data_IF_043557777961
#
_entry.id   IF_043557777961
#
_cell.length_a   1.000
_cell.length_b   1.000
_cell.length_c   1.000
_cell.angle_alpha   90.00
_cell.angle_beta   90.00
_cell.angle_gamma   90.00
#
_symmetry.space_group_name_H-M   'P 1'
#
loop_
_entity.id
_entity.type
_entity.pdbx_description
1 polymer ?
#
# COMPACT_ATOMS: atom_id res chain seq x y z
N UNK A 1 -1.44 65.03 16.43
CA UNK A 1 -1.39 63.84 15.98
C UNK A 1 -2.09 62.91 15.72
N UNK A 2 -2.96 62.52 14.90
CA UNK A 2 -4.74 61.84 15.17
C UNK A 2 -4.55 60.19 14.90
N UNK A 3 -4.52 59.72 15.59
CA UNK A 3 -3.85 57.85 15.68
C UNK A 3 -5.26 57.46 14.89
N UNK A 4 -4.55 56.85 13.96
CA UNK A 4 -5.28 56.50 11.95
C UNK A 4 -5.54 54.88 12.45
N UNK A 5 -6.90 54.52 13.33
CA UNK A 5 -7.22 52.82 13.60
C UNK A 5 -7.75 51.97 12.11
N UNK A 6 -7.19 51.81 11.87
CA UNK A 6 -7.68 51.00 10.30
C UNK A 6 -7.91 49.06 11.33
N UNK A 7 -9.28 49.33 10.82
CA UNK A 7 -10.13 48.33 11.28
C UNK A 7 -10.27 47.32 9.93
N UNK A 8 -9.64 46.09 10.09
CA UNK A 8 -9.49 45.24 8.55
C UNK A 8 -10.24 43.94 9.50
N UNK A 9 -11.73 43.99 8.66
CA UNK A 9 -12.75 43.40 9.36
C UNK A 9 -12.46 42.15 8.04
N UNK A 10 -12.06 41.42 8.34
CA UNK A 10 -12.57 40.29 7.44
C UNK A 10 -13.69 39.26 7.10
N UNK A 11 -14.79 39.61 6.22
CA UNK A 11 -15.92 39.29 5.75
C UNK A 11 -15.40 37.70 5.25
N UNK A 12 -15.46 36.77 6.17
CA UNK A 12 -15.67 35.06 5.30
C UNK A 12 -16.83 35.00 4.67
N UNK A 13 -17.02 35.32 3.25
CA UNK A 13 -17.93 34.38 2.63
C UNK A 13 -18.25 32.96 2.57
N UNK A 14 -18.98 32.21 3.43
CA UNK A 14 -19.39 31.17 3.00
C UNK A 14 -19.67 30.52 1.91
N UNK A 15 -18.94 30.20 0.87
CA UNK A 15 -20.02 29.59 -0.27
C UNK A 15 -19.94 28.55 0.43
N UNK A 16 -21.28 27.88 0.45
CA UNK A 16 -22.05 27.39 0.71
C UNK A 16 -21.88 25.73 -0.67
N UNK A 17 -20.96 25.59 -0.80
CA UNK A 17 -21.02 24.06 -1.68
C UNK A 17 -21.84 22.89 -1.55
N UNK A 18 -22.73 22.83 -1.89
CA UNK A 18 -23.85 21.76 -2.08
C UNK A 18 -22.65 20.33 -2.32
N UNK A 19 -22.12 19.69 -1.04
CA UNK A 19 -21.62 18.15 -1.56
C UNK A 19 -22.63 17.57 -1.82
N UNK A 20 -22.45 17.54 -3.40
CA UNK A 20 -23.22 16.09 -3.64
C UNK A 20 -22.67 14.64 -2.78
N UNK A 21 -23.31 13.72 -2.65
CA UNK A 21 -22.36 12.42 -1.77
C UNK A 21 -21.70 11.77 -3.21
N UNK A 22 -20.57 12.47 -3.16
CA UNK A 22 -19.81 11.59 -4.00
C UNK A 22 -18.59 10.70 -3.37
N UNK A 23 -18.19 9.99 -3.26
CA UNK A 23 -17.47 8.84 -2.76
C UNK A 23 -16.29 9.51 -2.06
N UNK A 24 -15.85 9.79 -1.22
CA UNK A 24 -15.02 10.58 -0.27
C UNK A 24 -14.29 9.30 0.12
N UNK A 25 -13.75 8.26 -0.75
CA UNK A 25 -12.38 7.19 -0.25
C UNK A 25 -11.11 8.05 0.06
N UNK A 26 -10.93 8.29 1.14
CA UNK A 26 -9.57 8.67 1.91
C UNK A 26 -8.68 8.00 1.85
N UNK A 27 -7.94 7.86 1.04
CA UNK A 27 -6.67 6.95 0.60
C UNK A 27 -5.94 7.42 2.52
N UNK A 28 -5.67 5.89 2.62
CA UNK A 28 -5.07 5.39 4.11
C UNK A 28 -6.21 5.94 5.06
N UNK A 29 -7.16 5.81 5.11
CA UNK A 29 -8.45 5.37 6.45
C UNK A 29 -7.41 4.54 7.55
N UNK A 30 -7.24 3.22 7.30
CA UNK A 30 -6.28 2.60 8.31
C UNK A 30 -4.74 3.27 7.85
N UNK A 31 -4.50 4.01 8.84
CA UNK A 31 -3.00 4.40 9.27
C UNK A 31 -2.39 3.42 10.19
N UNK A 32 -1.91 2.31 9.76
CA UNK A 32 -1.30 1.14 10.70
C UNK A 32 -0.40 0.74 9.77
N UNK A 33 0.81 0.26 10.14
CA UNK A 33 1.61 -1.18 9.88
C UNK A 33 1.26 -2.52 10.73
N UNK A 34 0.85 -3.25 9.82
CA UNK A 34 -0.29 -4.14 10.10
C UNK A 34 1.07 -5.94 10.28
N UNK A 35 0.75 -6.42 10.99
CA UNK A 35 1.69 -7.47 11.30
C UNK A 35 1.30 -8.82 9.95
N UNK A 36 2.27 -9.76 9.76
CA UNK A 36 2.04 -11.00 8.84
C UNK A 36 1.79 -12.17 9.87
N UNK A 37 0.36 -12.51 9.98
CA UNK A 37 0.65 -13.73 10.04
C UNK A 37 -0.18 -14.67 9.40
N UNK A 38 0.14 -14.38 8.13
CA UNK A 38 0.05 -15.60 6.78
C UNK A 38 -1.37 -14.78 6.02
N UNK A 39 -2.18 -14.02 6.58
CA UNK A 39 -3.49 -13.07 5.89
C UNK A 39 -3.47 -13.34 4.22
N UNK A 40 -2.32 -13.34 3.84
CA UNK A 40 -2.53 -12.89 2.18
C UNK A 40 -1.62 -14.38 1.67
N UNK A 41 -1.37 -15.50 2.28
CA UNK A 41 -1.01 -16.29 1.83
C UNK A 41 -1.63 -17.51 0.24
N UNK A 42 -2.80 -17.15 0.68
CA UNK A 42 -3.98 -17.38 -0.78
C UNK A 42 -4.08 -16.38 -2.07
N UNK A 43 -2.96 -15.37 -1.51
CA UNK A 43 -3.72 -14.56 -2.35
C UNK A 43 -2.38 -13.70 -3.32
N UNK A 44 -0.93 -14.18 -2.38
CA UNK A 44 0.07 -13.75 -2.91
C UNK A 44 1.15 -14.21 -3.58
N UNK A 45 1.81 -14.39 -4.31
CA UNK A 45 2.47 -15.16 -5.11
C UNK A 45 3.80 -15.51 -3.84
N UNK A 46 4.38 -16.69 -4.28
CA UNK A 46 5.02 -17.35 -3.15
C UNK A 46 6.45 -16.61 -2.31
N UNK A 47 7.07 -15.60 -3.55
CA UNK A 47 8.26 -15.35 -2.79
C UNK A 47 7.93 -13.51 -2.03
N UNK A 48 6.56 -13.44 -1.99
CA UNK A 48 5.83 -12.05 -1.18
C UNK A 48 5.17 -12.37 0.18
N UNK A 49 4.88 -13.51 0.29
CA UNK A 49 4.44 -14.28 1.12
C UNK A 49 4.89 -13.44 2.61
N UNK A 50 6.67 -14.14 2.11
CA UNK A 50 7.13 -13.62 3.76
C UNK A 50 7.65 -12.44 3.84
N UNK A 51 6.65 -11.55 4.63
CA UNK A 51 7.33 -9.72 5.23
C UNK A 51 6.68 -9.91 6.57
N UNK A 52 7.79 -8.55 6.88
CA UNK A 52 7.43 -8.42 8.64
C UNK A 52 5.79 -8.05 8.62
N UNK A 53 5.88 -6.95 8.16
CA UNK A 53 4.30 -6.17 8.05
C UNK A 53 4.22 -5.24 6.48
N UNK A 54 2.75 -5.27 6.97
CA UNK A 54 2.32 -4.47 5.59
C UNK A 54 1.06 -3.18 5.93
N UNK A 55 1.33 -2.37 4.65
CA UNK A 55 -0.07 -1.71 4.77
C UNK A 55 -0.75 -2.23 3.85
N UNK A 56 -2.20 -2.14 4.34
CA UNK A 56 -3.13 -2.95 3.19
C UNK A 56 -4.18 -1.61 2.87
N UNK A 57 -4.26 -1.14 2.50
CA UNK A 57 -5.43 -0.19 2.60
C UNK A 57 -5.22 0.35 0.91
N UNK A 58 -6.17 0.19 -0.29
CA UNK A 58 -5.94 0.73 -1.52
C UNK A 58 -5.30 0.49 -2.39
N UNK A 59 -3.28 0.26 -2.26
CA UNK A 59 -2.37 -0.44 -2.21
C UNK A 59 -1.75 -0.90 -0.86
N UNK A 60 -1.32 -2.39 -1.58
CA UNK A 60 -0.30 -3.18 -0.77
C UNK A 60 1.01 -2.97 -0.52
N UNK A 61 1.59 -2.61 0.84
CA UNK A 61 2.84 -2.26 0.89
C UNK A 61 3.40 -3.12 1.92
N UNK A 62 4.25 -4.31 1.39
CA UNK A 62 5.25 -5.20 1.83
C UNK A 62 6.72 -4.51 2.93
N UNK A 63 6.70 -4.69 4.26
CA UNK A 63 7.52 -4.53 4.88
C UNK A 63 8.66 -5.85 5.01
N UNK A 64 10.14 -5.50 4.43
CA UNK A 64 10.81 -6.97 4.82
C UNK A 64 11.96 -5.83 5.82
N UNK A 65 12.89 -6.65 6.22
CA UNK A 65 13.98 -6.20 7.10
C UNK A 65 15.20 -5.84 5.80
N UNK A 66 14.87 -5.55 4.87
CA UNK A 66 16.00 -5.09 3.72
C UNK A 66 15.34 -5.01 2.19
N UNK A 67 14.34 -4.74 2.35
CA UNK A 67 13.34 -4.17 1.32
C UNK A 67 11.93 -4.05 1.42
N UNK A 68 11.42 -3.30 0.52
CA UNK A 68 9.80 -2.41 0.60
C UNK A 68 9.52 -3.27 -0.60
N UNK A 69 7.98 -4.08 -0.65
CA UNK A 69 7.35 -4.06 -2.10
C UNK A 69 6.15 -3.70 -1.94
N UNK A 70 6.03 -3.28 -3.19
CA UNK A 70 5.03 -1.80 -3.51
C UNK A 70 3.88 -3.11 -4.28
N UNK A 71 2.69 -3.61 -3.89
CA UNK A 71 1.62 -3.98 -4.97
C UNK A 71 0.75 -3.52 -5.50
N UNK A 72 0.44 -3.47 -6.46
CA UNK A 72 -0.25 -2.84 -7.48
C UNK A 72 -0.79 -3.73 -7.90
N UNK A 73 -2.61 -3.97 -8.21
CA UNK A 73 -3.78 -4.69 -8.35
C UNK A 73 -4.45 -3.71 -9.42
N UNK A 74 -4.67 -3.44 -10.91
CA UNK A 74 -5.82 -3.23 -11.52
C UNK A 74 -6.89 -4.36 -11.64
N UNK A 75 -8.26 -3.58 -10.74
CA UNK A 75 -9.37 -4.85 -11.32
C UNK A 75 -10.02 -4.35 -12.72
N UNK A 76 -10.09 -5.43 -13.22
CA UNK A 76 -11.13 -5.44 -14.91
C UNK A 76 -12.04 -5.85 -15.02
N UNK A 77 -12.74 -5.86 -13.54
CA UNK A 77 -14.12 -6.18 -13.44
C UNK A 77 -15.08 -5.01 -14.37
N UNK A 78 -15.01 -4.06 -14.00
CA UNK A 78 -15.46 -3.12 -15.00
C UNK A 78 -15.72 -3.39 -16.75
N UNK A 79 -14.57 -3.58 -17.05
CA UNK A 79 -14.38 -4.27 -18.55
C UNK A 79 -15.01 -5.60 -18.96
N UNK A 80 -14.97 -6.52 -17.80
CA UNK A 80 -15.77 -7.96 -17.39
C UNK A 80 -17.03 -7.24 -17.94
N UNK A 81 -17.86 -6.31 -17.17
CA UNK A 81 -19.08 -6.39 -17.05
C UNK A 81 -19.68 -5.30 -18.20
N UNK A 82 -18.90 -4.20 -18.78
CA UNK A 82 -19.16 -3.74 -20.20
C UNK A 82 -19.36 -5.21 -20.92
N UNK A 83 -18.69 -5.74 -21.08
CA UNK A 83 -18.55 -6.77 -22.30
C UNK A 83 -19.79 -8.22 -22.30
N UNK A 84 -20.17 -7.96 -20.89
CA UNK A 84 -20.96 -9.49 -20.51
C UNK A 84 -22.63 -8.26 -21.10
N UNK A 85 -22.48 -7.33 -20.49
CA UNK A 85 -24.07 -6.45 -21.03
C UNK A 85 -24.38 -6.35 -22.51
N UNK A 86 -22.73 -6.39 -23.19
CA UNK A 86 -22.92 -6.11 -24.57
C UNK A 86 -23.33 -7.84 -25.39
N UNK A 87 -23.03 -8.66 -24.54
CA UNK A 87 -23.26 -10.19 -25.46
C UNK A 87 -24.91 -10.47 -25.69
N UNK A 88 -24.90 -10.87 -26.59
CA UNK A 88 -26.53 -11.27 -27.22
C UNK A 88 -27.03 -12.43 -26.97
N UNK A 89 -28.29 -12.09 -26.51
CA UNK A 89 -28.32 -13.82 -25.86
C UNK A 89 -28.62 -15.00 -26.44
N UNK A 90 -27.78 -14.85 -28.00
CA UNK A 90 -28.20 -16.03 -28.85
C UNK A 90 -26.29 -16.29 -28.26
N UNK A 91 -25.29 -15.45 -27.88
CA UNK A 91 -24.39 -15.71 -27.77
C UNK A 91 -24.06 -16.15 -26.26
N UNK A 92 -24.82 -16.13 -25.22
CA UNK A 92 -25.05 -16.63 -24.00
C UNK A 92 -25.90 -17.72 -24.16
N UNK A 93 -26.92 -18.18 -24.91
CA UNK A 93 -27.08 -19.69 -24.98
C UNK A 93 -26.10 -20.49 -25.55
N UNK A 94 -24.81 -20.39 -26.04
CA UNK A 94 -23.49 -21.05 -26.53
C UNK A 94 -22.39 -20.81 -25.40
N UNK A 95 -22.62 -20.37 -24.77
CA UNK A 95 -21.57 -20.10 -23.68
C UNK A 95 -21.20 -21.49 -22.88
N UNK A 96 -20.19 -22.04 -22.86
CA UNK A 96 -19.86 -23.01 -22.20
C UNK A 96 -19.36 -22.76 -20.78
N UNK A 97 -19.51 -23.73 -20.18
CA UNK A 97 -18.70 -23.79 -18.62
C UNK A 97 -17.19 -23.56 -18.60
N UNK A 98 -16.65 -24.02 -20.09
CA UNK A 98 -15.13 -24.02 -20.20
C UNK A 98 -14.76 -22.39 -20.72
N UNK A 99 -15.72 -21.76 -22.02
CA UNK A 99 -16.08 -20.50 -22.26
C UNK A 99 -16.00 -19.48 -21.30
N UNK A 100 -17.18 -19.61 -19.90
CA UNK A 100 -17.24 -18.87 -19.18
C UNK A 100 -15.87 -18.42 -18.25
N UNK A 101 -14.90 -19.61 -17.55
CA UNK A 101 -13.78 -19.79 -16.97
C UNK A 101 -12.94 -18.89 -17.44
N UNK A 102 -12.90 -19.67 -18.98
CA UNK A 102 -11.55 -18.66 -19.99
C UNK A 102 -12.10 -16.98 -20.10
N UNK A 103 -13.33 -16.80 -20.14
CA UNK A 103 -14.16 -15.12 -19.98
C UNK A 103 -13.50 -14.97 -18.80
N UNK A 104 -14.10 -15.26 -17.69
CA UNK A 104 -13.38 -15.22 -16.63
C UNK A 104 -11.82 -14.86 -15.90
N UNK A 105 -11.05 -16.06 -16.48
CA UNK A 105 -9.51 -15.47 -16.49
C UNK A 105 -8.84 -14.33 -17.84
N UNK A 106 -9.57 -13.94 -18.86
CA UNK A 106 -9.49 -12.87 -19.76
C UNK A 106 -9.91 -11.87 -18.57
N UNK A 107 -10.51 -11.30 -17.86
CA UNK A 107 -11.12 -10.57 -16.76
C UNK A 107 -10.07 -10.34 -14.92
N UNK A 108 -9.14 -11.78 -14.97
CA UNK A 108 -8.52 -11.79 -14.02
C UNK A 108 -7.86 -10.35 -13.61
N UNK A 109 -8.04 -9.90 -11.74
CA UNK A 109 -6.65 -9.00 -12.09
C UNK A 109 -5.92 -8.75 -12.27
N UNK A 110 -4.84 -8.00 -12.99
CA UNK A 110 -3.62 -7.85 -13.27
C UNK A 110 -2.52 -7.50 -11.95
N UNK A 111 -1.58 -8.15 -11.76
CA UNK A 111 -0.54 -7.44 -10.63
C UNK A 111 0.66 -6.94 -10.86
N UNK A 112 0.92 -5.99 -10.43
CA UNK A 112 2.28 -5.44 -10.65
C UNK A 112 3.31 -5.59 -9.22
N UNK A 113 4.13 -5.63 -9.06
CA UNK A 113 5.10 -5.76 -8.04
C UNK A 113 6.49 -5.17 -8.08
N UNK A 114 6.98 -3.69 -7.12
CA UNK A 114 7.84 -3.34 -7.45
C UNK A 114 8.40 -3.18 -6.07
N UNK A 115 10.03 -3.65 -5.88
CA UNK A 115 10.42 -4.02 -5.01
C UNK A 115 11.27 -3.02 -4.95
N UNK A 116 11.45 -2.02 -3.75
CA UNK A 116 12.60 -1.45 -3.30
C UNK A 116 13.61 -2.06 -2.38
N UNK A 117 14.58 -2.51 -2.70
CA UNK A 117 15.87 -3.45 -2.44
C UNK A 117 16.65 -2.50 -1.81
N UNK A 118 16.71 -2.43 -0.28
CA UNK A 118 18.16 -1.59 -0.01
C UNK A 118 19.54 -2.23 0.08
N UNK A 119 20.67 -1.74 -0.97
CA UNK A 119 21.84 -2.56 -1.22
C UNK A 119 22.94 -2.33 0.01
N UNK A 120 23.63 -3.73 -0.01
CA UNK A 120 24.30 -4.03 1.06
C UNK A 120 23.96 -3.81 2.25
N UNK A 121 22.60 -3.43 2.94
CA UNK A 121 22.09 -3.46 4.13
C UNK A 121 22.77 -4.77 4.60
N UNK A 122 22.60 -4.58 6.55
CA UNK A 122 23.17 -4.93 6.91
C UNK A 122 22.33 -6.54 7.05
N UNK A 123 23.00 -7.72 6.78
CA UNK A 123 21.71 -8.87 7.21
C UNK A 123 21.23 -9.20 8.62
N UNK A 124 21.80 -8.75 9.04
CA UNK A 124 21.15 -8.37 10.86
C UNK A 124 20.10 -7.32 11.25
N UNK A 125 19.89 -6.71 10.48
CA UNK A 125 18.61 -5.55 10.38
C UNK A 125 17.42 -6.42 11.00
N UNK A 126 16.77 -5.25 11.61
CA UNK A 126 16.03 -6.08 12.46
C UNK A 126 14.29 -4.96 11.95
N UNK A 127 12.67 -5.39 12.09
CA UNK A 127 12.02 -5.03 12.26
C UNK A 127 11.28 -5.10 13.16
N UNK A 128 11.26 -3.12 14.11
CA UNK A 128 10.93 -2.68 14.98
C UNK A 128 9.66 -2.37 14.99
N UNK A 129 8.46 -2.20 16.01
CA UNK A 129 7.44 -1.11 16.00
C UNK A 129 6.44 -0.84 17.19
N UNK A 130 6.20 0.45 17.29
CA UNK A 130 5.66 0.67 18.56
C UNK A 130 4.51 1.72 17.70
N UNK A 131 3.60 1.95 18.95
CA UNK A 131 2.41 2.82 19.11
C UNK A 131 1.14 2.04 18.60
N UNK A 132 1.09 0.49 19.13
CA UNK A 132 -0.14 -0.48 19.11
C UNK A 132 -1.26 0.32 19.03
N UNK A 133 -2.19 -0.17 17.96
CA UNK A 133 -2.94 0.53 17.80
C UNK A 133 -4.40 -0.61 18.49
N UNK A 134 -5.46 0.29 19.53
CA UNK A 134 -6.35 -0.11 19.97
C UNK A 134 -6.89 -0.79 19.41
N UNK A 135 -7.12 -0.91 17.87
CA UNK A 135 -7.76 -1.44 16.93
C UNK A 135 -7.47 -2.52 16.41
N UNK A 136 -7.89 -4.33 16.61
CA UNK A 136 -7.71 -5.06 15.87
C UNK A 136 -7.95 -5.12 14.33
N UNK A 137 -7.14 -5.76 13.28
CA UNK A 137 -7.56 -5.78 12.05
C UNK A 137 -7.80 -7.30 11.76
N UNK A 138 -8.65 -7.79 11.56
CA UNK A 138 -9.54 -9.20 11.25
C UNK A 138 -9.84 -9.32 9.90
N UNK A 139 -9.11 -10.47 9.10
CA UNK A 139 -8.87 -11.10 7.86
C UNK A 139 -9.53 -11.90 7.64
N UNK A 140 -10.68 -12.50 6.66
CA UNK A 140 -11.14 -13.89 6.83
C UNK A 140 -9.91 -15.03 5.34
N UNK A 141 -9.49 -15.63 6.06
CA UNK A 141 -8.30 -16.55 5.66
C UNK A 141 -9.41 -18.11 5.23
N UNK A 142 -9.29 -18.64 4.31
CA UNK A 142 -9.28 -20.02 3.80
C UNK A 142 -8.97 -21.33 4.73
N UNK A 143 -9.27 -21.86 5.57
CA UNK A 143 -8.45 -23.25 5.82
C UNK A 143 -7.86 -24.31 4.86
N UNK A 144 -6.82 -24.43 5.34
CA UNK A 144 -5.89 -25.23 4.17
C UNK A 144 -6.82 -26.81 4.29
N UNK A 145 -6.93 -27.28 2.85
CA UNK A 145 -7.41 -28.73 2.46
C UNK A 145 -8.96 -28.68 2.74
N UNK A 146 -10.13 -27.73 2.70
CA UNK A 146 -10.95 -27.34 2.55
C UNK A 146 -11.55 -26.67 1.48
N UNK A 147 -12.97 -26.80 1.18
CA UNK A 147 -13.55 -26.18 0.31
C UNK A 147 -14.16 -24.81 0.95
N UNK A 148 -14.96 -24.98 1.54
CA UNK A 148 -15.80 -23.64 2.58
C UNK A 148 -15.74 -23.40 4.01
N UNK A 149 -14.36 -23.79 4.36
CA UNK A 149 -14.18 -23.38 5.64
C UNK A 149 -13.39 -22.18 6.17
N UNK A 150 -13.67 -21.06 6.55
CA UNK A 150 -12.34 -20.23 6.80
C UNK A 150 -12.41 -19.78 8.22
N UNK A 151 -11.98 -19.30 8.98
CA UNK A 151 -11.82 -18.70 9.98
C UNK A 151 -11.18 -16.88 9.91
N UNK A 152 -10.70 -16.27 10.81
CA UNK A 152 -10.77 -14.91 11.15
C UNK A 152 -9.84 -14.55 11.44
N UNK A 153 -8.10 -14.14 11.14
CA UNK A 153 -7.29 -13.86 11.56
C UNK A 153 -7.13 -12.68 12.22
N UNK A 154 -6.75 -11.92 13.61
CA UNK A 154 -6.62 -11.07 13.73
C UNK A 154 -5.01 -10.85 14.39
N UNK A 155 -4.84 -9.48 13.62
CA UNK A 155 -3.76 -9.14 13.55
C UNK A 155 -3.36 -7.53 14.22
N UNK A 156 -2.54 -7.39 14.71
CA UNK A 156 -1.92 -5.93 15.34
C UNK A 156 -1.65 -5.25 14.42
N UNK A 157 -2.34 -3.86 14.59
CA UNK A 157 -1.46 -2.68 13.84
C UNK A 157 -0.52 -1.68 14.95
N UNK A 158 0.36 -0.88 13.97
CA UNK A 158 1.08 -0.23 14.90
C UNK A 158 1.38 1.07 14.42
N UNK A 159 1.51 1.96 14.81
CA UNK A 159 1.33 3.56 14.23
C UNK A 159 2.93 3.90 13.39
N UNK A 160 4.13 3.33 14.04
CA UNK A 160 5.44 3.27 13.68
C UNK A 160 5.82 1.78 13.19
N UNK A 161 7.06 1.92 12.84
CA UNK A 161 7.86 0.82 12.13
C UNK A 161 9.22 1.15 11.92
N UNK A 162 10.36 0.40 12.34
CA UNK A 162 11.62 0.98 12.06
C UNK A 162 12.48 -0.42 12.09
N UNK A 163 13.10 -0.19 10.83
CA UNK A 163 13.98 -1.64 10.51
C UNK A 163 15.35 -0.37 10.88
N UNK A 164 15.81 -1.29 11.82
CA UNK A 164 17.06 -0.93 12.52
C UNK A 164 18.02 -1.88 12.20
N UNK A 165 18.86 -1.01 12.73
CA UNK A 165 20.82 -1.27 12.01
C UNK A 165 20.35 -1.71 10.43
N UNK A 166 19.91 -0.83 9.84
CA UNK A 166 19.80 -1.16 8.52
C UNK A 166 21.31 -0.89 7.37
N UNK A 167 22.06 -0.02 8.08
CA UNK A 167 23.61 -0.26 8.20
C UNK A 167 23.86 0.39 9.53
N UNK A 168 25.29 0.02 9.08
CA UNK A 168 25.99 0.35 10.57
C UNK A 168 25.91 2.10 11.47
N UNK A 169 25.02 1.98 12.24
CA UNK A 169 24.35 3.26 12.74
C UNK A 169 23.43 3.98 11.72
N UNK A 170 22.39 3.12 10.60
CA UNK A 170 21.75 4.07 10.07
C UNK A 170 20.49 3.21 10.66
N UNK A 171 19.45 3.71 10.74
CA UNK A 171 18.06 3.27 10.88
C UNK A 171 17.30 3.69 9.98
N UNK A 172 15.75 2.85 9.26
CA UNK A 172 15.06 3.91 8.83
C UNK A 172 13.39 3.43 9.25
N UNK A 173 13.26 4.63 9.94
CA UNK A 173 11.88 3.94 10.28
C UNK A 173 10.66 5.12 9.82
N UNK A 174 9.44 4.66 9.68
CA UNK A 174 8.53 4.63 8.64
C UNK A 174 7.25 4.79 9.70
N UNK A 175 6.22 5.85 9.14
CA UNK A 175 5.40 6.50 9.84
C UNK A 175 4.37 7.41 8.55
N UNK A 176 2.60 7.33 9.26
CA UNK A 176 2.06 7.87 8.40
C UNK A 176 1.86 9.57 8.57
N UNK A 177 1.75 10.41 7.57
CA UNK A 177 1.02 12.03 7.89
C UNK A 177 0.14 11.44 7.88
N UNK A 178 -0.53 13.35 8.12
CA UNK A 178 -1.68 13.40 8.69
C UNK A 178 -2.61 13.28 7.15
N UNK A 179 -2.00 13.85 6.32
CA UNK A 179 -2.73 14.47 4.99
C UNK A 179 -2.14 13.48 3.79
N UNK A 180 -1.58 12.65 3.61
CA UNK A 180 -0.78 11.72 3.18
C UNK A 180 -0.68 10.30 2.90
N UNK A 181 0.30 9.43 2.30
CA UNK A 181 0.44 8.32 2.81
C UNK A 181 1.26 8.37 3.75
N UNK A 182 2.39 7.39 3.61
CA UNK A 182 3.50 6.90 4.58
C UNK A 182 4.45 7.79 4.12
N UNK A 183 5.21 8.39 5.55
CA UNK A 183 6.81 9.03 5.08
C UNK A 183 7.75 7.66 5.97
N UNK A 184 9.18 7.98 5.40
CA UNK A 184 10.42 7.71 6.24
C UNK A 184 11.35 8.97 6.80
N UNK A 185 12.22 8.03 7.87
CA UNK A 185 13.30 8.81 8.04
C UNK A 185 14.33 8.18 8.17
N UNK A 186 15.41 8.58 7.51
CA UNK A 186 16.66 7.98 8.13
C UNK A 186 17.07 8.62 9.11
N UNK A 187 17.25 7.74 10.21
CA UNK A 187 18.12 7.86 11.60
C UNK A 187 19.81 7.80 11.83
N UNK A 188 20.50 8.31 11.16
CA UNK A 188 21.54 8.53 11.25
C UNK A 188 22.33 8.94 12.37
N UNK A 189 23.28 8.15 13.00
CA UNK A 189 24.21 8.03 14.24
C UNK A 189 25.38 9.11 14.06
N UNK A 190 25.97 9.65 15.26
CA UNK A 190 27.17 10.21 14.57
C UNK A 190 28.23 9.04 14.53
N UNK A 191 28.63 9.77 13.27
CA UNK A 191 30.06 9.11 12.60
C UNK A 191 29.47 7.94 11.39
N UNK A 192 28.45 7.73 11.58
CA UNK A 192 27.84 6.51 10.38
C UNK A 192 28.20 7.50 9.00
N UNK A 193 28.42 5.83 8.06
CA UNK A 193 28.88 6.40 6.72
C UNK A 193 27.71 6.33 6.35
N UNK A 194 27.15 7.65 5.40
CA UNK A 194 26.52 7.42 4.57
C UNK A 194 26.37 7.62 3.42
N UNK A 195 27.36 6.94 2.68
CA UNK A 195 27.62 6.81 1.27
C UNK A 195 27.56 5.12 1.67
N UNK A 196 26.94 4.63 2.44
CA UNK A 196 26.38 3.03 2.32
C UNK A 196 25.02 2.97 2.09
N UNK A 197 24.40 4.22 1.63
CA UNK A 197 23.14 4.28 1.96
C UNK A 197 22.56 4.29 0.17
N UNK A 198 22.54 3.18 -0.10
CA UNK A 198 21.88 2.51 -1.55
C UNK A 198 21.02 1.87 -1.90
N UNK A 199 19.67 2.18 -2.62
CA UNK A 199 18.88 1.33 -3.16
C UNK A 199 18.92 1.05 -4.55
N UNK A 200 17.79 0.38 -4.90
CA UNK A 200 17.49 0.40 -6.18
C UNK A 200 16.01 -0.33 -6.07
N UNK A 201 15.45 0.20 -7.67
CA UNK A 201 14.31 -0.58 -7.37
C UNK A 201 13.92 -1.78 -8.44
N UNK A 202 13.28 -2.96 -8.42
CA UNK A 202 13.21 -3.35 -9.11
C UNK A 202 11.50 -4.06 -9.52
N UNK A 203 11.26 -4.69 -10.68
CA UNK A 203 9.92 -4.68 -11.31
C UNK A 203 9.28 -3.22 -12.00
N UNK A 204 9.68 -2.06 -11.65
CA UNK A 204 9.34 -0.43 -12.57
C UNK A 204 9.91 -0.77 -13.69
N UNK A 205 8.49 0.04 -14.63
CA UNK A 205 9.15 0.10 -16.21
C UNK A 205 10.29 1.20 -16.22
N UNK A 206 10.29 1.99 -15.23
CA UNK A 206 11.45 3.54 -15.86
C UNK A 206 11.34 3.85 -14.38
N UNK A 207 12.65 4.66 -14.04
CA UNK A 207 12.88 4.58 -12.84
C UNK A 207 13.54 5.80 -13.32
N UNK A 208 13.28 7.69 -12.90
CA UNK A 208 14.03 8.64 -13.21
C UNK A 208 13.56 10.01 -12.29
N UNK A 209 14.66 10.90 -12.43
CA UNK A 209 14.46 12.07 -11.71
C UNK A 209 14.02 13.24 -12.69
N UNK A 210 12.84 13.79 -11.99
CA UNK A 210 12.51 15.17 -12.79
C UNK A 210 11.84 16.33 -11.54
N UNK A 211 12.66 17.38 -11.69
CA UNK A 211 12.44 18.25 -10.79
C UNK A 211 13.01 17.79 -8.61
N UNK A 212 13.61 17.39 -8.53
CA UNK A 212 14.41 16.69 -7.79
C UNK A 212 13.04 15.73 -7.19
N UNK A 213 12.10 15.40 -8.17
CA UNK A 213 11.16 14.25 -7.46
C UNK A 213 11.98 13.12 -8.29
N UNK A 214 11.77 11.91 -7.30
CA UNK A 214 11.67 10.34 -7.79
C UNK A 214 10.53 9.86 -8.60
N UNK A 215 10.17 9.64 -10.03
CA UNK A 215 9.22 9.04 -10.64
C UNK A 215 9.87 7.55 -10.74
N UNK A 216 8.69 6.45 -9.89
CA UNK A 216 8.65 5.67 -10.63
C UNK A 216 7.47 5.14 -11.81
N UNK A 217 7.18 4.80 -12.77
CA UNK A 217 6.58 4.13 -14.16
C UNK A 217 6.02 3.07 -13.79
N UNK A 218 4.82 2.81 -13.20
CA UNK A 218 4.33 1.63 -13.35
C UNK A 218 3.65 1.07 -14.05
#
# INVERSE_FOLDING_TARGET
MKNFNLLITFIFFTLNTNASEGWTRKPFERKVFIENKGQFNDRLPVQYQSFNYCIDNGAQVLFNNNSIVYHFSKNNMADFIEEEIHKSNRERARETPENEERERKKFAPTHQYITLQWLNANPNATVEVSNKSATDYGYVIKKPNTEKDYFTQHCAGYANLTIKNLYNGVDAEYFFNQNEGFKYNLIISAGADVSQIKFKYEGAKNVYLKNEELHIKT
#
